data_IF_814762320018
#
_entry.id   IF_814762320018
#
_cell.length_a   1.000
_cell.length_b   1.000
_cell.length_c   1.000
_cell.angle_alpha   90.00
_cell.angle_beta   90.00
_cell.angle_gamma   90.00
#
_symmetry.space_group_name_H-M   'P 1'
#
loop_
_entity.id
_entity.type
_entity.pdbx_description
1 polymer ?
#
# COMPACT_ATOMS: atom_id res chain seq x y z
N UNK A 1 -1.06 -9.89 19.23
CA UNK A 1 -0.65 -11.13 18.52
C UNK A 1 -1.25 -11.00 17.55
N UNK A 2 -0.57 -10.54 16.29
CA UNK A 2 -1.29 -9.87 15.13
C UNK A 2 -2.09 -11.05 14.58
N UNK A 3 -1.57 -12.18 14.54
CA UNK A 3 -2.03 -13.39 13.69
C UNK A 3 -3.71 -13.61 14.23
N UNK A 4 -3.89 -13.55 15.93
CA UNK A 4 -5.39 -13.93 16.33
C UNK A 4 -6.33 -13.12 15.40
N UNK A 5 -6.01 -11.33 15.98
CA UNK A 5 -6.54 -10.42 14.91
C UNK A 5 -6.81 -10.90 13.67
N UNK A 6 -5.88 -11.75 13.15
CA UNK A 6 -6.41 -11.41 11.06
C UNK A 6 -7.04 -12.40 11.31
N UNK A 7 -6.76 -13.67 12.02
CA UNK A 7 -7.97 -14.78 11.81
C UNK A 7 -9.49 -14.15 12.01
N UNK A 8 -9.51 -13.96 13.47
CA UNK A 8 -11.14 -13.32 14.17
C UNK A 8 -11.45 -12.26 12.67
N UNK A 9 -10.89 -11.52 12.22
CA UNK A 9 -11.16 -10.68 11.30
C UNK A 9 -11.84 -11.39 10.06
N UNK A 10 -10.83 -12.32 9.94
CA UNK A 10 -11.32 -13.59 8.79
C UNK A 10 -12.94 -13.72 9.02
N UNK A 11 -12.97 -14.45 9.97
CA UNK A 11 -14.07 -15.50 10.62
C UNK A 11 -15.24 -14.55 10.44
N UNK A 12 -14.92 -13.33 11.38
CA UNK A 12 -16.26 -12.32 11.47
C UNK A 12 -16.60 -11.81 9.91
N UNK A 13 -15.40 -11.80 8.83
CA UNK A 13 -16.27 -11.27 7.31
C UNK A 13 -16.69 -12.12 6.75
N UNK A 14 -16.51 -13.42 6.78
CA UNK A 14 -17.02 -14.17 6.27
C UNK A 14 -18.54 -15.17 6.51
N UNK A 15 -18.91 -14.76 8.23
CA UNK A 15 -20.16 -14.39 8.37
C UNK A 15 -21.25 -13.67 8.08
N UNK A 16 -20.28 -12.15 8.23
CA UNK A 16 -20.85 -10.59 7.39
C UNK A 16 -21.13 -11.23 5.87
N UNK A 17 -20.69 -11.67 5.27
CA UNK A 17 -20.62 -12.20 3.99
C UNK A 17 -21.69 -13.11 3.40
N UNK A 18 -22.14 -13.59 4.68
CA UNK A 18 -22.72 -14.45 4.45
C UNK A 18 -24.52 -14.02 4.73
N UNK A 19 -24.74 -13.11 5.03
CA UNK A 19 -25.63 -12.36 5.48
C UNK A 19 -26.44 -11.88 4.68
N UNK A 20 -27.48 -11.36 4.40
CA UNK A 20 -28.06 -10.14 3.71
C UNK A 20 -27.89 -8.76 3.98
N UNK A 21 -26.93 -8.37 2.52
CA UNK A 21 -26.59 -7.26 2.75
C UNK A 21 -27.77 -6.13 2.50
N UNK A 22 -28.61 -6.42 1.81
CA UNK A 22 -29.63 -5.78 0.98
C UNK A 22 -30.14 -4.45 2.13
N UNK A 23 -30.46 -4.88 3.08
CA UNK A 23 -31.03 -3.80 3.86
C UNK A 23 -29.94 -2.64 3.90
N UNK A 24 -28.68 -2.90 4.10
CA UNK A 24 -27.35 -1.50 4.40
C UNK A 24 -26.97 -1.22 3.07
N UNK A 25 -27.58 -1.34 1.79
CA UNK A 25 -27.66 0.02 0.76
C UNK A 25 -27.75 0.63 0.70
N UNK A 26 -27.16 1.80 0.19
CA UNK A 26 -27.43 3.20 0.24
C UNK A 26 -28.84 3.33 -0.57
N UNK A 27 -29.42 4.15 -0.21
CA UNK A 27 -30.24 4.81 -1.45
C UNK A 27 -29.43 5.55 -2.80
N UNK A 28 -29.81 5.57 -3.68
CA UNK A 28 -29.09 6.10 -4.99
C UNK A 28 -30.26 7.13 -4.67
N UNK A 29 -28.90 8.68 -4.97
CA UNK A 29 -29.75 9.68 -5.88
C UNK A 29 -29.25 9.36 -6.85
N UNK A 30 -30.01 10.16 -7.57
CA UNK A 30 -29.84 10.11 -9.10
C UNK A 30 -28.90 10.81 -10.10
N UNK A 31 -27.60 10.15 -9.78
CA UNK A 31 -27.04 10.45 -10.81
C UNK A 31 -26.46 9.35 -12.12
N UNK A 32 -26.44 9.96 -12.99
CA UNK A 32 -26.51 9.46 -14.48
C UNK A 32 -24.86 8.84 -14.49
N UNK A 33 -24.65 7.45 -14.46
CA UNK A 33 -23.20 6.82 -15.12
C UNK A 33 -23.79 5.58 -16.12
N UNK A 34 -22.70 4.87 -16.98
CA UNK A 34 -22.65 4.39 -17.96
C UNK A 34 -21.78 2.98 -17.86
N UNK A 35 -21.67 2.99 -15.96
CA UNK A 35 -20.55 1.52 -15.96
C UNK A 35 -21.65 0.80 -15.16
N UNK A 36 -20.77 -0.48 -14.36
CA UNK A 36 -20.74 -1.34 -13.49
C UNK A 36 -21.22 -0.82 -12.51
N UNK A 37 -22.63 -1.62 -11.91
CA UNK A 37 -23.48 -0.88 -11.03
C UNK A 37 -22.83 -0.97 -9.25
N UNK A 38 -21.79 -0.05 -9.21
CA UNK A 38 -21.27 -0.20 -7.89
C UNK A 38 -22.22 -0.32 -7.09
N UNK A 39 -22.22 -1.24 -6.04
CA UNK A 39 -23.10 -1.15 -5.06
C UNK A 39 -22.36 -0.42 -3.17
N UNK A 40 -23.41 0.52 -3.24
CA UNK A 40 -22.73 1.21 -1.83
C UNK A 40 -23.40 0.95 -0.76
N UNK A 41 -22.62 0.44 -0.05
CA UNK A 41 -23.34 -0.04 1.40
C UNK A 41 -23.17 1.52 2.76
N UNK A 42 -23.81 1.41 3.56
CA UNK A 42 -23.88 2.01 4.59
C UNK A 42 -23.03 1.62 5.89
N UNK A 43 -22.04 2.38 5.71
CA UNK A 43 -20.32 1.91 6.28
C UNK A 43 -20.69 1.62 7.68
N UNK A 44 -21.44 2.62 8.47
CA UNK A 44 -21.48 2.66 10.04
C UNK A 44 -22.48 1.55 10.11
N UNK A 45 -23.60 1.23 9.45
CA UNK A 45 -24.15 -0.19 9.44
C UNK A 45 -23.94 -1.32 9.94
N UNK A 46 -22.85 -0.87 8.71
CA UNK A 46 -22.21 -2.54 8.31
C UNK A 46 -21.28 -3.00 9.05
N UNK A 47 -20.17 -1.75 9.61
CA UNK A 47 -19.36 -1.99 10.59
C UNK A 47 -19.83 -2.20 12.17
N UNK A 48 -20.91 -1.92 12.50
CA UNK A 48 -22.22 -2.64 13.56
C UNK A 48 -22.23 -4.16 13.64
N UNK A 49 -22.48 -4.41 12.57
CA UNK A 49 -22.51 -5.76 12.12
C UNK A 49 -21.39 -6.84 12.31
N UNK A 50 -20.35 -6.13 11.52
CA UNK A 50 -19.20 -6.87 11.47
C UNK A 50 -18.58 -6.82 12.87
N UNK A 51 -18.37 -5.86 13.54
CA UNK A 51 -17.98 -5.87 14.95
C UNK A 51 -19.15 -6.67 15.89
N UNK A 52 -20.32 -6.93 16.01
CA UNK A 52 -20.82 -7.95 16.89
C UNK A 52 -20.46 -9.41 16.25
N UNK A 53 -19.99 -9.73 15.11
CA UNK A 53 -19.71 -10.81 14.27
C UNK A 53 -18.27 -11.07 15.19
N UNK A 54 -17.61 -10.14 15.45
CA UNK A 54 -16.45 -10.06 15.92
C UNK A 54 -16.50 -10.64 17.13
N UNK A 55 -17.55 -10.16 17.84
CA UNK A 55 -17.50 -10.54 19.18
C UNK A 55 -17.91 -12.07 19.65
N UNK A 56 -18.59 -12.33 18.76
CA UNK A 56 -19.50 -13.38 18.86
C UNK A 56 -18.29 -15.08 18.55
N UNK A 57 -17.55 -14.84 17.30
CA UNK A 57 -16.11 -15.71 17.04
C UNK A 57 -15.53 -15.43 18.43
N UNK A 58 -14.97 -14.35 18.81
CA UNK A 58 -14.10 -14.04 20.07
C UNK A 58 -14.78 -15.06 21.35
N UNK A 59 -16.12 -15.03 21.34
CA UNK A 59 -16.65 -15.42 22.71
C UNK A 59 -16.61 -17.40 22.44
N UNK A 60 -17.14 -17.69 21.11
CA UNK A 60 -16.80 -19.14 20.98
C UNK A 60 -15.46 -19.48 20.69
N UNK A 61 -14.09 -18.72 20.13
CA UNK A 61 -12.75 -19.17 20.40
C UNK A 61 -12.74 -19.02 21.85
N UNK A 62 -13.12 -18.47 22.98
CA UNK A 62 -12.48 -18.16 24.62
C UNK A 62 -12.30 -19.35 25.24
N UNK A 63 -12.53 -20.57 24.86
CA UNK A 63 -12.56 -22.46 25.12
C UNK A 63 -11.55 -22.72 24.21
N UNK A 64 -11.96 -22.63 22.99
CA UNK A 64 -10.93 -22.93 21.98
C UNK A 64 -10.25 -22.12 20.71
N UNK A 65 -9.17 -22.08 21.46
CA UNK A 65 -8.25 -21.01 20.20
C UNK A 65 -7.89 -21.55 19.24
N UNK A 66 -7.68 -20.97 18.16
CA UNK A 66 -6.72 -21.65 16.76
C UNK A 66 -5.36 -21.31 16.67
N UNK A 67 -4.77 -21.95 16.62
CA UNK A 67 -3.81 -22.24 15.95
C UNK A 67 -2.91 -21.73 15.30
N UNK A 68 -2.13 -20.91 16.04
CA UNK A 68 -1.74 -19.62 15.15
C UNK A 68 0.36 -19.81 14.88
N UNK A 69 0.46 -19.62 13.09
CA UNK A 69 1.34 -19.59 12.53
C UNK A 69 2.93 -18.44 13.68
N UNK A 70 3.84 -19.37 13.45
CA UNK A 70 4.46 -18.32 14.13
C UNK A 70 4.61 -16.95 13.59
N UNK A 71 4.98 -16.12 13.80
CA UNK A 71 5.28 -14.90 13.41
C UNK A 71 6.60 -14.90 12.35
N UNK A 72 6.44 -14.65 11.00
CA UNK A 72 7.65 -14.85 10.50
C UNK A 72 8.29 -13.46 9.73
N UNK A 73 8.25 -12.40 10.26
CA UNK A 73 8.95 -11.04 10.03
C UNK A 73 8.50 -9.91 10.91
N UNK A 74 9.71 -9.62 11.57
CA UNK A 74 9.19 -7.92 12.93
C UNK A 74 9.44 -7.15 11.50
N UNK A 75 8.51 -6.53 11.96
CA UNK A 75 8.10 -5.02 11.00
C UNK A 75 8.22 -3.88 12.41
N UNK A 76 8.13 -2.56 11.64
CA UNK A 76 8.44 -1.33 12.61
C UNK A 76 8.00 -0.47 11.54
N UNK A 77 7.26 0.77 11.67
CA UNK A 77 6.78 2.20 11.23
C UNK A 77 6.11 2.94 11.85
N UNK A 78 6.88 4.35 11.60
CA UNK A 78 6.97 5.66 12.32
C UNK A 78 6.63 6.40 10.96
N UNK A 79 5.95 7.57 11.53
CA UNK A 79 5.30 8.68 10.24
C UNK A 79 5.12 9.93 11.22
N UNK A 80 5.48 11.20 10.62
CA UNK A 80 5.46 12.14 11.19
C UNK A 80 4.98 12.85 10.25
N UNK A 81 3.84 14.29 10.95
CA UNK A 81 3.76 15.40 9.89
C UNK A 81 4.51 16.39 9.96
N UNK A 82 6.07 16.47 10.35
CA UNK A 82 6.43 17.49 10.30
C UNK A 82 5.66 18.94 10.11
N UNK A 83 6.48 19.77 9.14
CA UNK A 83 5.90 21.07 9.37
C UNK A 83 4.79 21.38 8.03
N UNK A 84 4.10 20.42 7.86
CA UNK A 84 3.14 20.09 6.59
C UNK A 84 1.96 20.54 7.46
N UNK A 85 0.72 21.06 6.59
CA UNK A 85 -0.29 21.13 7.15
C UNK A 85 -1.34 20.40 7.60
N UNK A 86 -1.03 18.86 6.93
CA UNK A 86 -2.16 17.99 6.96
C UNK A 86 -0.98 16.42 7.12
N UNK A 87 -1.18 15.27 7.23
CA UNK A 87 -0.88 13.80 7.17
C UNK A 87 -1.25 13.45 6.10
N UNK A 88 -0.63 13.48 5.43
CA UNK A 88 -1.28 12.67 4.03
C UNK A 88 -0.96 11.58 3.39
N UNK A 89 0.23 11.00 3.93
CA UNK A 89 0.92 9.94 4.19
C UNK A 89 0.06 8.80 4.81
N UNK A 90 0.11 7.82 4.29
CA UNK A 90 -0.49 6.08 4.80
C UNK A 90 0.52 5.21 4.77
N UNK A 91 -0.47 4.21 5.60
CA UNK A 91 1.67 3.12 5.98
C UNK A 91 0.11 1.94 5.48
N UNK A 92 0.88 0.34 5.72
CA UNK A 92 -0.21 -0.89 5.28
C UNK A 92 0.91 -2.04 5.91
N UNK A 93 1.01 -2.69 7.38
CA UNK A 93 1.71 -3.98 7.29
C UNK A 93 0.69 -4.99 7.92
N UNK A 94 0.99 -5.97 7.34
CA UNK A 94 0.10 -6.91 7.13
C UNK A 94 1.00 -8.12 7.09
N UNK A 95 1.49 -8.73 8.42
CA UNK A 95 2.63 -9.53 8.22
C UNK A 95 1.84 -11.21 7.84
N UNK A 96 0.45 -11.09 8.10
CA UNK A 96 -0.86 -12.30 8.31
C UNK A 96 -1.39 -12.50 7.41
N UNK A 97 -1.09 -11.67 6.06
CA UNK A 97 -1.81 -11.57 4.49
C UNK A 97 -3.12 -12.79 4.59
N UNK A 98 -2.06 -14.38 4.21
CA UNK A 98 -2.86 -15.17 4.08
C UNK A 98 -3.99 -15.44 5.36
N UNK A 99 -4.10 -15.06 6.43
CA UNK A 99 -4.73 -15.06 7.45
C UNK A 99 -6.02 -14.57 7.04
N UNK A 100 -5.55 -13.19 6.70
CA UNK A 100 -6.68 -12.23 6.81
C UNK A 100 -7.56 -12.75 5.57
N UNK A 101 -6.45 -12.51 4.55
CA UNK A 101 -7.23 -13.03 2.77
C UNK A 101 -7.79 -14.93 2.61
N UNK A 102 -7.42 -15.68 3.73
CA UNK A 102 -7.87 -16.80 3.83
C UNK A 102 -7.35 -17.24 2.96
N UNK A 103 -5.94 -17.32 2.37
CA UNK A 103 -5.55 -17.56 1.25
C UNK A 103 -4.91 -19.06 1.54
N UNK A 104 -5.46 -19.98 1.51
CA UNK A 104 -5.27 -21.37 2.09
C UNK A 104 -3.93 -22.05 0.93
N UNK A 105 -3.11 -22.12 0.50
CA UNK A 105 -1.48 -22.12 0.33
C UNK A 105 -0.23 -22.41 1.13
N UNK A 106 0.79 -23.49 0.68
CA UNK A 106 2.00 -23.42 1.68
C UNK A 106 2.87 -21.75 1.74
N UNK A 107 2.73 -21.18 1.01
CA UNK A 107 3.15 -20.30 1.17
C UNK A 107 2.71 -18.89 1.59
N UNK A 108 3.90 -19.07 3.01
CA UNK A 108 3.28 -17.53 3.87
C UNK A 108 3.47 -16.46 2.83
N UNK A 109 3.28 -15.32 3.04
CA UNK A 109 3.15 -14.05 2.41
C UNK A 109 2.65 -12.89 3.22
N UNK A 110 3.53 -11.78 3.40
CA UNK A 110 3.31 -10.91 4.09
C UNK A 110 3.61 -9.24 3.16
N UNK A 111 2.66 -8.85 3.54
CA UNK A 111 2.58 -7.39 2.95
C UNK A 111 2.93 -5.51 3.35
N UNK A 112 3.14 -4.94 2.97
CA UNK A 112 3.56 -3.85 3.35
C UNK A 112 3.64 -2.78 2.26
N UNK A 113 3.01 -1.67 2.68
CA UNK A 113 3.05 -0.66 1.43
C UNK A 113 3.11 1.29 2.28
N UNK A 114 3.88 2.05 1.94
CA UNK A 114 3.75 3.39 1.95
C UNK A 114 3.07 3.82 0.89
N UNK A 115 2.20 4.97 0.99
CA UNK A 115 0.97 5.78 0.39
C UNK A 115 1.52 7.07 1.04
N UNK A 116 2.56 7.97 -0.38
CA UNK A 116 2.39 9.37 -0.04
C UNK A 116 0.94 10.12 -1.06
N UNK A 117 0.44 10.63 0.08
CA UNK A 117 -0.62 11.53 -0.59
C UNK A 117 -0.09 13.01 -1.23
N UNK A 118 -1.12 13.40 -1.80
CA UNK A 118 -0.93 15.03 -1.96
C UNK A 118 -2.61 15.55 -2.81
N UNK A 119 -2.46 16.55 -2.54
CA UNK A 119 -3.81 17.38 -2.89
C UNK A 119 -4.89 16.61 -2.43
N UNK A 120 -4.64 16.40 -0.70
CA UNK A 120 -5.44 15.77 -0.07
C UNK A 120 -5.69 14.48 0.37
N UNK A 121 -6.18 13.67 1.33
CA UNK A 121 -5.60 12.39 1.65
C UNK A 121 -6.10 11.44 1.38
N UNK A 122 -7.67 11.50 0.50
CA UNK A 122 -8.31 10.69 -0.15
C UNK A 122 -7.69 9.48 -0.49
N UNK A 123 -6.89 9.57 -1.88
CA UNK A 123 -6.11 8.84 -2.98
C UNK A 123 -5.20 8.16 -2.02
N UNK A 124 -4.60 8.26 -0.78
CA UNK A 124 -3.75 7.56 -0.26
C UNK A 124 -4.53 6.64 1.24
N UNK A 125 -5.66 7.46 1.57
CA UNK A 125 -6.21 6.46 2.12
C UNK A 125 -6.94 5.50 1.50
N UNK A 126 -7.83 5.74 0.41
CA UNK A 126 -8.20 4.68 -0.83
C UNK A 126 -7.42 3.33 -0.98
N UNK A 127 -6.19 4.01 -1.29
CA UNK A 127 -5.23 2.72 -1.38
C UNK A 127 -4.36 2.15 -0.47
N UNK A 128 -4.43 2.61 1.00
CA UNK A 128 -4.18 1.49 2.02
C UNK A 128 -5.21 0.87 2.43
N UNK A 129 -6.77 1.05 2.25
CA UNK A 129 -7.70 0.58 2.03
C UNK A 129 -7.93 -0.51 1.42
N UNK A 130 -7.62 -0.53 0.13
CA UNK A 130 -8.14 -1.41 -0.74
C UNK A 130 -7.05 -1.97 -1.57
N UNK A 131 -6.04 -1.35 -1.87
CA UNK A 131 -4.79 -2.23 -2.89
C UNK A 131 -4.62 -3.71 -2.33
N UNK A 132 -3.92 -3.60 -1.36
CA UNK A 132 -4.24 -5.40 -0.25
C UNK A 132 -5.63 -6.46 -0.27
N UNK A 133 -6.66 -5.44 -0.61
CA UNK A 133 -7.37 -6.73 -0.78
C UNK A 133 -7.89 -6.64 -2.33
N UNK A 134 -7.65 -6.15 -3.04
CA UNK A 134 -7.32 -6.09 -4.35
C UNK A 134 -6.68 -7.07 -5.18
N UNK A 135 -5.12 -7.16 -4.33
CA UNK A 135 -4.42 -7.81 -4.41
C UNK A 135 -4.59 -9.23 -4.24
N UNK A 136 -5.39 -9.52 -2.87
CA UNK A 136 -6.00 -11.02 -2.27
C UNK A 136 -6.65 -11.47 -3.14
N UNK A 137 -7.46 -11.19 -4.38
CA UNK A 137 -8.22 -11.34 -5.25
C UNK A 137 -7.75 -11.68 -6.60
N UNK A 138 -6.63 -11.15 -7.06
CA UNK A 138 -5.90 -11.44 -8.38
C UNK A 138 -5.73 -12.76 -8.07
N UNK A 139 -6.20 -13.67 -9.31
CA UNK A 139 -6.08 -15.18 -9.46
C UNK A 139 -4.65 -15.23 -10.11
N UNK A 140 -3.63 -14.50 -10.31
CA UNK A 140 -1.87 -14.43 -10.39
C UNK A 140 -1.45 -14.36 -9.05
N UNK A 141 -1.85 -13.78 -8.29
CA UNK A 141 -0.71 -14.01 -6.93
C UNK A 141 -0.24 -15.22 -6.62
N UNK A 142 -0.47 -16.39 -6.52
CA UNK A 142 0.44 -17.74 -6.45
C UNK A 142 1.44 -17.76 -7.68
N UNK A 143 1.02 -17.60 -8.97
CA UNK A 143 1.66 -17.60 -9.55
C UNK A 143 2.88 -16.55 -10.31
N UNK A 144 2.23 -14.94 -10.29
CA UNK A 144 2.98 -14.09 -11.28
C UNK A 144 3.00 -13.02 -9.66
N UNK A 145 3.15 -12.90 -8.97
CA UNK A 145 3.11 -11.56 -8.04
C UNK A 145 3.28 -10.26 -8.53
N UNK A 146 4.03 -9.99 -9.14
CA UNK A 146 4.36 -8.90 -10.31
C UNK A 146 3.28 -8.23 -10.83
N UNK A 147 2.60 -9.41 -11.66
CA UNK A 147 1.88 -8.74 -12.80
C UNK A 147 0.31 -8.41 -11.41
N UNK A 148 0.15 -9.93 -10.49
CA UNK A 148 -0.48 -9.49 -9.56
C UNK A 148 -1.00 -8.18 -9.17
N UNK A 149 0.25 -7.68 -8.72
CA UNK A 149 0.41 -6.30 -7.84
C UNK A 149 -0.15 -5.12 -8.82
N UNK A 150 0.45 -5.18 -10.40
CA UNK A 150 0.36 -4.10 -10.98
C UNK A 150 -1.40 -4.38 -11.30
N UNK A 151 -2.11 -5.54 -11.68
CA UNK A 151 -3.09 -5.44 -11.75
C UNK A 151 -4.15 -4.94 -10.65
N UNK A 152 -3.71 -5.10 -9.18
CA UNK A 152 -4.24 -4.56 -8.13
C UNK A 152 -4.28 -3.11 -7.96
N UNK A 153 -3.22 -2.12 -8.34
CA UNK A 153 -2.86 -0.96 -8.70
C UNK A 153 -3.80 -0.56 -9.26
N UNK A 154 -4.05 -0.75 -10.69
CA UNK A 154 -4.99 -0.51 -11.86
C UNK A 154 -5.94 -0.73 -10.76
N UNK A 155 -6.75 -1.76 -10.68
CA UNK A 155 -8.43 -2.30 -10.19
C UNK A 155 -8.07 -1.09 -8.90
N UNK A 156 -7.55 -0.70 -7.97
CA UNK A 156 -7.98 0.73 -7.30
C UNK A 156 -7.55 2.21 -7.70
N UNK A 157 -6.83 1.77 -8.65
CA UNK A 157 -7.01 3.49 -9.47
C UNK A 157 -8.77 3.40 -10.18
N UNK A 158 -9.08 2.74 -10.65
CA UNK A 158 -10.20 2.22 -11.21
C UNK A 158 -11.30 2.73 -10.91
N UNK A 159 -11.76 1.75 -9.43
CA UNK A 159 -12.22 1.96 -8.03
C UNK A 159 -12.18 3.66 -7.45
N UNK A 160 -11.12 3.93 -7.40
CA UNK A 160 -11.17 5.40 -7.42
C UNK A 160 -11.40 6.67 -7.73
N UNK A 161 -11.44 5.94 -9.02
CA UNK A 161 -12.09 7.07 -10.09
C UNK A 161 -13.62 7.02 -9.50
N UNK A 162 -14.31 6.04 -9.72
CA UNK A 162 -15.62 6.26 -9.16
C UNK A 162 -15.67 6.81 -8.05
N UNK A 163 -14.97 6.67 -7.36
CA UNK A 163 -15.42 7.39 -5.78
C UNK A 163 -15.06 8.94 -5.86
N UNK A 164 -13.99 9.12 -6.87
CA UNK A 164 -13.91 10.43 -7.19
C UNK A 164 -14.80 11.17 -7.84
N UNK A 165 -15.06 10.96 -8.64
CA UNK A 165 -16.46 11.32 -9.57
C UNK A 165 -17.22 11.85 -8.67
N UNK A 166 -18.11 10.59 -8.05
CA UNK A 166 -19.21 10.72 -6.94
C UNK A 166 -18.58 11.92 -6.22
N UNK A 167 -17.62 12.12 -5.63
CA UNK A 167 -17.17 13.08 -4.26
C UNK A 167 -16.58 14.33 -4.94
N UNK A 168 -16.21 14.48 -6.03
CA UNK A 168 -15.42 15.51 -6.87
C UNK A 168 -13.81 15.37 -5.82
N UNK A 169 -13.24 14.42 -5.65
CA UNK A 169 -12.16 14.46 -5.27
C UNK A 169 -10.82 14.27 -6.50
N UNK A 170 -10.15 15.71 -6.39
CA UNK A 170 -8.75 15.81 -7.50
C UNK A 170 -7.49 15.23 -6.48
N UNK A 171 -7.68 14.60 -4.85
CA UNK A 171 -6.36 13.87 -4.54
C UNK A 171 -5.87 12.76 -5.60
N UNK A 172 -4.28 12.91 -5.36
CA UNK A 172 -3.35 11.45 -5.84
C UNK A 172 -2.57 10.80 -4.77
N UNK A 173 -1.92 9.42 -5.22
CA UNK A 173 -0.81 9.09 -4.25
C UNK A 173 -0.35 8.45 -5.18
N UNK A 174 1.09 8.71 -4.39
CA UNK A 174 2.11 7.40 -4.72
C UNK A 174 2.22 6.04 -4.08
N UNK A 175 2.66 5.14 -4.39
CA UNK A 175 1.99 3.57 -3.63
C UNK A 175 3.39 2.87 -3.64
N UNK A 176 4.25 2.73 -2.65
CA UNK A 176 5.24 1.53 -2.88
C UNK A 176 4.96 0.35 -1.87
N UNK A 177 4.60 -0.81 -2.78
CA UNK A 177 4.51 -2.05 -1.98
C UNK A 177 5.69 -2.85 -1.76
N UNK A 178 5.64 -4.12 -0.66
CA UNK A 178 6.21 -5.14 -0.96
C UNK A 178 5.86 -6.37 -0.15
N UNK A 179 5.59 -7.40 -1.01
CA UNK A 179 5.39 -8.40 -0.62
C UNK A 179 6.20 -9.31 -0.63
N UNK A 180 6.71 -9.75 0.92
CA UNK A 180 7.53 -10.96 0.97
C UNK A 180 6.92 -12.40 0.90
N UNK A 181 7.44 -13.39 -0.04
CA UNK A 181 6.20 -14.55 -0.03
C UNK A 181 7.63 -15.65 -0.07
N UNK A 182 7.46 -16.85 0.28
CA UNK A 182 8.25 -18.18 0.61
C UNK A 182 10.00 -17.52 0.38
N UNK A 183 10.76 -17.25 -0.24
CA UNK A 183 12.25 -16.72 -0.53
C UNK A 183 12.25 -15.79 -2.00
N UNK A 184 11.20 -15.27 -1.86
CA UNK A 184 10.78 -14.11 -2.61
C UNK A 184 10.58 -12.44 -2.31
N UNK A 185 10.99 -11.45 -3.00
CA UNK A 185 10.83 -10.04 -2.50
C UNK A 185 9.91 -9.34 -3.77
N UNK A 186 8.53 -9.42 -3.65
CA UNK A 186 8.35 -8.53 -4.79
C UNK A 186 7.70 -7.15 -4.48
N UNK A 187 8.35 -6.24 -5.09
CA UNK A 187 8.06 -4.44 -5.11
C UNK A 187 7.25 -4.34 -6.47
N UNK A 188 6.48 -3.33 -6.03
CA UNK A 188 5.59 -2.85 -7.29
C UNK A 188 5.27 -1.39 -6.95
N UNK A 189 5.63 -0.33 -7.62
CA UNK A 189 5.36 1.03 -6.89
C UNK A 189 4.79 1.74 -8.12
N UNK A 190 4.15 2.85 -7.75
CA UNK A 190 4.04 4.23 -8.63
C UNK A 190 4.12 5.64 -8.13
N UNK A 191 4.74 6.30 -8.63
CA UNK A 191 5.24 7.80 -8.06
C UNK A 191 6.79 7.28 -7.35
N UNK A 192 6.98 8.41 -6.69
CA UNK A 192 8.54 8.54 -5.98
C UNK A 192 9.20 7.79 -4.56
N UNK A 193 7.83 7.36 -4.22
CA UNK A 193 7.92 6.56 -2.62
C UNK A 193 8.74 5.66 -3.36
N UNK A 194 9.70 4.62 -2.45
CA UNK A 194 11.04 4.32 -2.96
C UNK A 194 11.32 2.42 -1.94
N UNK A 195 11.37 1.55 -2.04
CA UNK A 195 11.84 0.60 -1.57
C UNK A 195 13.13 0.46 -1.33
N UNK A 196 14.28 -0.20 -0.46
CA UNK A 196 15.37 -0.43 -0.08
C UNK A 196 15.60 -1.66 0.05
N UNK A 197 16.42 -2.34 -0.26
CA UNK A 197 16.53 -3.54 0.40
C UNK A 197 18.09 -4.05 1.27
N UNK A 198 18.66 -4.12 2.07
CA UNK A 198 19.71 -3.52 3.06
C UNK A 198 19.88 -5.08 3.06
N UNK A 199 21.19 -5.97 2.62
CA UNK A 199 21.97 -6.99 2.71
C UNK A 199 23.31 -7.18 2.83
N UNK A 200 23.63 -7.52 4.39
CA UNK A 200 24.91 -7.73 4.88
C UNK A 200 26.10 -6.38 5.06
N UNK A 201 24.87 -5.37 5.23
CA UNK A 201 25.41 -3.77 5.52
C UNK A 201 25.07 -3.11 4.57
N UNK A 202 24.93 -3.74 3.26
CA UNK A 202 24.84 -2.84 2.09
C UNK A 202 23.33 -2.52 1.53
N UNK A 203 23.21 -1.67 0.59
CA UNK A 203 22.04 -0.77 0.78
C UNK A 203 22.05 -1.94 -1.02
N UNK A 204 21.23 -2.37 -1.48
CA UNK A 204 20.11 -3.10 -2.19
C UNK A 204 19.12 -2.11 -3.18
N UNK A 205 19.93 -1.29 -4.16
CA UNK A 205 18.56 -0.48 -5.45
C UNK A 205 17.76 -1.79 -5.49
N UNK A 206 16.29 -1.69 -5.30
CA UNK A 206 15.29 -2.62 -6.05
C UNK A 206 14.68 -1.98 -7.16
N UNK A 207 14.65 -0.88 -6.98
CA UNK A 207 14.05 -0.02 -8.17
C UNK A 207 13.93 1.32 -8.25
N UNK A 208 13.53 1.82 -9.59
CA UNK A 208 13.82 3.83 -9.32
C UNK A 208 12.36 4.68 -9.12
N UNK A 209 12.41 5.30 -8.58
CA UNK A 209 11.77 6.33 -8.43
C UNK A 209 10.90 6.54 -9.72
N UNK A 210 9.63 6.90 -9.74
CA UNK A 210 8.82 7.75 -11.16
C UNK A 210 8.87 9.24 -11.07
N UNK A 211 10.17 9.47 -11.22
CA UNK A 211 10.35 11.13 -11.37
C UNK A 211 10.29 11.71 -12.59
N UNK A 212 9.72 13.37 -12.74
CA UNK A 212 8.86 13.68 -13.99
C UNK A 212 10.44 14.01 -14.88
N UNK A 213 11.38 13.79 -14.52
CA UNK A 213 12.74 13.92 -15.42
C UNK A 213 13.48 12.62 -15.38
N UNK A 214 12.97 11.47 -15.41
CA UNK A 214 13.60 10.31 -15.89
C UNK A 214 13.06 10.29 -17.69
N UNK A 215 14.06 9.74 -17.95
CA UNK A 215 13.70 9.84 -19.55
C UNK A 215 12.63 9.07 -20.37
N UNK A 216 12.75 8.18 -19.81
CA UNK A 216 11.41 6.98 -20.63
C UNK A 216 10.12 7.83 -20.43
N UNK A 217 9.63 8.57 -19.14
CA UNK A 217 8.80 9.30 -17.93
C UNK A 217 8.36 10.34 -19.06
N UNK A 218 9.31 11.25 -18.89
CA UNK A 218 9.46 12.14 -19.81
C UNK A 218 8.77 12.41 -21.58
N UNK A 219 9.77 10.55 -21.74
CA UNK A 219 9.60 10.75 -23.51
C UNK A 219 7.94 10.81 -23.26
N UNK A 220 7.62 9.32 -22.58
CA UNK A 220 6.23 8.83 -22.51
C UNK A 220 5.41 10.10 -22.59
N UNK A 221 5.24 11.18 -21.55
CA UNK A 221 4.84 12.27 -21.42
C UNK A 221 4.56 13.28 -22.71
N UNK A 222 5.11 13.44 -23.21
CA UNK A 222 5.93 14.29 -24.42
C UNK A 222 5.13 13.85 -25.46
N UNK A 223 5.56 12.23 -25.95
CA UNK A 223 4.42 11.40 -26.96
C UNK A 223 2.88 11.70 -26.46
N UNK A 224 2.56 11.56 -25.85
CA UNK A 224 1.12 12.05 -24.97
C UNK A 224 1.17 13.20 -25.22
N UNK A 225 1.49 14.41 -25.65
CA UNK A 225 1.14 15.81 -25.99
C UNK A 225 1.51 16.60 -24.79
N UNK A 226 1.87 16.40 -24.07
CA UNK A 226 2.48 17.04 -22.21
C UNK A 226 3.59 17.68 -22.71
N UNK A 227 3.96 17.78 -22.08
CA UNK A 227 5.56 18.44 -21.24
C UNK A 227 5.99 17.97 -19.87
N UNK A 228 7.41 17.97 -19.80
CA UNK A 228 8.12 18.52 -18.03
C UNK A 228 8.50 20.08 -18.12
N UNK A 229 8.52 20.66 -17.10
CA UNK A 229 9.14 21.47 -16.97
C UNK A 229 9.86 21.93 -15.64
N UNK A 230 10.53 22.31 -15.46
CA UNK A 230 11.51 22.88 -14.23
C UNK A 230 10.81 24.01 -13.55
N UNK A 231 10.59 23.51 -12.45
CA UNK A 231 9.47 24.84 -11.35
C UNK A 231 10.03 24.20 -10.05
N UNK A 232 10.93 24.81 -10.05
CA UNK A 232 11.81 24.32 -8.47
C UNK A 232 12.15 22.88 -8.20
N UNK A 233 11.02 22.45 -8.68
CA UNK A 233 11.32 20.59 -9.35
C UNK A 233 10.96 20.70 -10.94
N UNK A 234 11.28 19.40 -11.37
CA UNK A 234 10.62 19.05 -12.21
C UNK A 234 8.89 18.73 -12.29
N UNK A 235 8.11 19.04 -13.19
CA UNK A 235 6.54 19.24 -13.05
C UNK A 235 6.49 18.70 -14.44
N UNK A 236 5.20 17.44 -14.12
CA UNK A 236 4.31 17.28 -15.49
C UNK A 236 3.34 18.60 -15.61
N UNK A 237 3.28 18.96 -16.81
CA UNK A 237 2.68 19.86 -17.34
C UNK A 237 2.76 21.23 -16.39
N UNK A 238 3.97 21.50 -15.81
CA UNK A 238 4.01 22.39 -14.53
C UNK A 238 3.31 22.37 -13.61
N UNK A 239 2.69 21.12 -13.02
CA UNK A 239 1.83 21.17 -11.55
C UNK A 239 2.36 19.99 -11.23
N UNK A 240 2.20 18.99 -11.54
CA UNK A 240 2.41 17.76 -10.74
C UNK A 240 3.75 17.27 -10.31
N UNK A 241 4.37 16.83 -9.32
CA UNK A 241 6.39 16.49 -9.56
C UNK A 241 6.42 14.56 -9.53
N UNK A 242 5.55 14.17 -9.84
CA UNK A 242 5.48 12.64 -9.92
C UNK A 242 4.50 12.37 -11.35
N UNK A 243 5.52 11.76 -12.31
CA UNK A 243 5.00 11.14 -13.61
C UNK A 243 4.13 9.94 -13.58
N UNK A 244 3.56 9.05 -12.00
CA UNK A 244 2.70 7.83 -12.37
C UNK A 244 2.20 7.92 -10.71
N UNK A 245 0.95 7.72 -10.55
CA UNK A 245 0.18 7.87 -9.09
C UNK A 245 -1.23 7.13 -9.45
N UNK A 246 -1.62 6.79 -7.97
CA UNK A 246 -3.22 6.85 -7.69
C UNK A 246 -3.81 8.13 -8.02
N UNK A 247 -4.57 8.20 -8.49
CA UNK A 247 -5.53 9.58 -8.22
C UNK A 247 -5.16 10.27 -10.01
N UNK A 248 -5.29 11.52 -9.67
CA UNK A 248 -4.48 12.56 -10.47
C UNK A 248 -5.81 12.67 -11.83
N UNK A 249 -7.05 12.51 -11.79
CA UNK A 249 -7.39 12.09 -12.91
C UNK A 249 -7.93 13.31 -13.62
N UNK A 250 -7.60 14.06 -13.52
CA UNK A 250 -7.42 15.96 -14.34
C UNK A 250 -6.25 15.30 -14.81
N UNK A 251 -5.22 14.76 -14.62
CA UNK A 251 -3.72 14.73 -15.46
C UNK A 251 -3.62 13.52 -16.21
N UNK A 252 -4.80 12.63 -16.13
CA UNK A 252 -4.37 11.27 -16.92
C UNK A 252 -5.03 11.82 -18.47
N UNK A 253 -3.65 11.19 -19.48
CA UNK A 253 -3.38 10.18 -19.18
C UNK A 253 -1.34 10.02 -18.82
N UNK A 254 -1.28 11.61 -18.62
CA UNK A 254 0.38 11.97 -18.44
C UNK A 254 0.75 11.65 -17.09
N UNK A 255 -0.08 11.50 -15.99
CA UNK A 255 0.31 10.81 -14.65
C UNK A 255 -0.25 9.16 -15.25
N UNK A 256 0.62 8.68 -15.45
CA UNK A 256 -0.03 7.23 -15.45
C UNK A 256 -0.20 6.41 -14.19
N UNK A 257 -1.36 5.44 -14.22
CA UNK A 257 -1.50 4.28 -12.94
C UNK A 257 -0.92 2.80 -13.32
N UNK A 258 -0.03 2.87 -14.08
CA UNK A 258 0.66 1.62 -14.87
C UNK A 258 2.06 1.24 -13.74
N UNK A 259 1.49 0.76 -12.98
CA UNK A 259 2.91 0.41 -11.90
C UNK A 259 3.86 -0.57 -12.29
N UNK A 260 5.32 -0.08 -11.81
CA UNK A 260 6.11 -1.14 -12.49
C UNK A 260 6.15 -2.51 -11.62
N UNK A 261 6.86 -3.25 -11.26
CA UNK A 261 7.10 -4.16 -10.90
C UNK A 261 8.58 -4.94 -10.60
N UNK A 262 9.39 -5.37 -9.67
CA UNK A 262 10.62 -6.33 -9.90
C UNK A 262 10.37 -7.51 -8.75
N UNK A 263 10.84 -8.73 -9.18
CA UNK A 263 10.67 -9.60 -8.36
C UNK A 263 11.99 -10.17 -7.82
N UNK A 264 12.80 -10.13 -6.93
CA UNK A 264 14.30 -10.57 -6.14
C UNK A 264 13.91 -11.46 -5.36
N UNK A 265 15.32 -12.88 -5.91
CA UNK A 265 15.30 -13.75 -4.56
C UNK A 265 15.78 -13.82 -3.35
N UNK A 266 15.53 -13.84 -2.11
CA UNK A 266 15.88 -14.11 -0.70
C UNK A 266 16.90 -15.02 -0.71
N UNK A 267 18.05 -14.78 0.05
CA UNK A 267 19.31 -15.83 0.01
C UNK A 267 19.51 -15.96 1.20
N UNK A 268 18.58 -15.17 2.48
CA UNK A 268 18.86 -15.41 3.94
C UNK A 268 19.90 -14.80 4.36
N UNK A 269 20.65 -13.93 3.93
CA UNK A 269 21.84 -12.92 4.54
C UNK A 269 21.34 -11.33 4.30
N UNK A 270 20.00 -11.36 4.19
CA UNK A 270 18.82 -9.81 4.12
C UNK A 270 19.02 -9.58 5.31
N UNK A 271 18.97 -8.47 6.34
CA UNK A 271 19.30 -7.49 7.14
C UNK A 271 17.16 -7.06 7.40
N UNK A 272 17.24 -6.23 6.42
CA UNK A 272 15.74 -5.70 6.50
C UNK A 272 15.81 -5.11 4.74
N UNK A 273 14.41 -4.95 5.04
CA UNK A 273 13.48 -4.03 3.54
C UNK A 273 13.17 -2.63 4.05
N UNK A 274 13.79 -1.59 3.78
CA UNK A 274 13.14 -0.28 4.14
C UNK A 274 12.10 -0.08 3.16
N UNK A 275 10.78 1.06 3.64
CA UNK A 275 10.14 1.59 2.32
C UNK A 275 9.59 3.45 3.28
N UNK A 276 10.17 4.18 2.15
CA UNK A 276 9.49 5.45 2.76
C UNK A 276 9.21 6.46 1.75
N UNK A 277 8.86 7.52 1.55
CA UNK A 277 8.28 8.56 0.86
C UNK A 277 9.50 9.41 0.54
N UNK A 278 9.09 10.03 -0.26
CA UNK A 278 9.99 11.39 -0.52
C UNK A 278 10.70 12.24 0.66
N UNK A 279 9.67 12.34 1.35
CA UNK A 279 10.11 13.09 2.56
C UNK A 279 11.41 12.80 3.48
N UNK A 280 11.98 10.99 3.06
CA UNK A 280 13.17 10.44 3.44
C UNK A 280 14.13 10.38 2.22
N UNK A 281 13.71 9.88 1.80
CA UNK A 281 14.92 9.70 0.70
C UNK A 281 14.88 11.13 -0.33
N UNK A 282 14.71 12.57 -0.19
CA UNK A 282 15.21 13.51 -0.73
C UNK A 282 16.19 14.17 0.43
N UNK A 283 16.37 13.50 1.67
CA UNK A 283 17.15 14.02 2.79
C UNK A 283 18.54 12.89 3.11
N UNK A 284 17.98 11.86 2.37
CA UNK A 284 19.40 10.66 2.85
C UNK A 284 19.11 9.67 1.78
N UNK A 285 20.86 9.55 1.21
CA UNK A 285 20.81 9.13 0.51
C UNK A 285 20.60 7.26 0.19
N UNK A 286 20.34 6.55 -0.77
CA UNK A 286 20.50 5.00 -0.83
C UNK A 286 21.51 4.18 0.14
N UNK A 287 22.68 4.66 0.27
CA UNK A 287 23.72 4.35 0.24
C UNK A 287 24.02 4.96 2.12
N UNK A 288 23.45 5.42 2.45
CA UNK A 288 23.59 6.37 4.19
C UNK A 288 22.99 4.96 5.08
N UNK A 289 21.65 4.97 4.29
CA UNK A 289 20.64 3.82 4.89
C UNK A 289 21.17 2.76 5.70
N UNK A 290 21.84 1.88 5.17
CA UNK A 290 22.43 0.98 5.85
C UNK A 290 23.44 1.28 7.35
N UNK A 291 24.10 2.52 7.50
CA UNK A 291 24.74 3.32 8.35
C UNK A 291 23.71 3.78 9.50
N UNK A 292 23.07 4.05 9.00
CA UNK A 292 21.36 4.68 9.78
C UNK A 292 20.99 3.55 10.33
N UNK A 293 20.56 2.45 10.33
CA UNK A 293 20.19 0.84 10.58
C UNK A 293 21.16 0.20 11.34
N UNK A 294 22.47 -0.11 11.05
CA UNK A 294 23.35 -0.33 11.68
C UNK A 294 23.78 0.43 12.94
N UNK A 295 23.58 1.58 13.07
CA UNK A 295 23.78 2.51 14.53
C UNK A 295 22.75 2.26 15.31
N UNK A 296 21.63 1.99 14.90
CA UNK A 296 20.12 2.20 15.58
C UNK A 296 19.88 0.20 16.15
N UNK A 297 20.57 -0.15 15.49
CA UNK A 297 20.76 -1.77 16.11
C UNK A 297 21.15 -2.42 17.29
N UNK A 298 21.86 -1.49 17.86
CA UNK A 298 23.05 -2.13 18.73
C UNK A 298 22.02 -2.11 20.41
N UNK A 299 22.96 -3.25 20.84
CA UNK A 299 22.24 -4.87 21.78
C UNK A 299 21.48 -3.90 23.16
N UNK A 300 21.41 -2.63 23.45
CA UNK A 300 20.59 -2.47 24.47
C UNK A 300 19.01 -2.28 24.17
N UNK A 301 18.74 -3.28 24.24
CA UNK A 301 16.95 -3.83 24.42
C UNK A 301 15.76 -3.01 23.50
N UNK A 302 16.62 -2.14 22.63
CA UNK A 302 15.45 -1.15 21.61
C UNK A 302 14.36 -2.22 20.84
N UNK A 303 13.18 -2.03 21.22
CA UNK A 303 12.11 -2.13 20.63
C UNK A 303 12.22 -1.88 18.92
N UNK A 304 12.13 -2.82 17.77
CA UNK A 304 12.53 -2.19 16.49
C UNK A 304 11.60 -0.66 16.20
N UNK A 305 10.57 -0.43 16.97
CA UNK A 305 10.05 0.97 16.59
C UNK A 305 10.81 2.12 16.94
N UNK A 306 11.83 2.41 18.07
CA UNK A 306 13.15 3.11 18.00
C UNK A 306 13.72 3.31 16.98
N UNK A 307 13.83 2.61 16.13
CA UNK A 307 15.10 2.33 14.80
C UNK A 307 13.62 3.42 13.83
N UNK A 308 12.66 3.38 13.49
CA UNK A 308 11.65 3.82 12.79
C UNK A 308 11.61 5.06 12.94
N UNK A 309 11.16 5.42 14.39
CA UNK A 309 11.03 6.62 14.87
C UNK A 309 12.27 7.69 14.50
N UNK A 310 13.69 7.10 14.58
CA UNK A 310 14.81 8.01 15.01
C UNK A 310 15.31 8.15 13.36
N UNK A 311 14.97 7.54 12.26
CA UNK A 311 14.81 7.63 11.26
C UNK A 311 14.46 9.33 10.42
N UNK A 312 13.43 9.09 11.33
CA UNK A 312 12.62 10.76 10.98
C UNK A 312 12.62 11.54 11.79
N UNK A 313 13.25 11.74 12.57
CA UNK A 313 13.04 12.64 14.00
C UNK A 313 14.54 13.91 13.86
#
# INVERSE_FOLDING_TARGET
PTGLSALLCRAAMTRLLADDLLPFHCSREAEPDNGEEEVLLQSEAVQRVFINKMIEVALEWNQDLPTLPPPKFQCCVHAIKNGRRKMEDKHVLLSEFNQLFGVEDAVQRAFYAVFDGHGGVDAATFAATHLHVNLSRQGALQSSPGPALKAAFKRTDDMFRSKAQRERLRSGSTGVVVLIHDQELTVAWLGDSQALLVREGQEVVLMEPHKSEREDEKQRIEDLGGCVTYMGCWRVNGTYAVSRAIGDFDQKPYVSSDADSITVRLQGNEDYVLLACDGFFDAVQPSEVPQLGASEAQPDGGTGQTVAQKLVA
#
